data_IF_314109445174
#
_entry.id   IF_314109445174
#
_cell.length_a   1.000
_cell.length_b   1.000
_cell.length_c   1.000
_cell.angle_alpha   90.00
_cell.angle_beta   90.00
_cell.angle_gamma   90.00
#
_symmetry.space_group_name_H-M   'P 1'
#
loop_
_entity.id
_entity.type
_entity.pdbx_description
1 polymer ?
#
# COMPACT_ATOMS: atom_id res chain seq x y z
N UNK A 1 -27.65 25.66 -6.13
CA UNK A 1 -26.64 24.97 -5.38
C UNK A 1 -27.82 25.20 -3.77
N UNK A 2 -27.11 24.55 -3.02
CA UNK A 2 -28.14 23.79 -1.71
C UNK A 2 -26.78 23.07 -0.92
N UNK A 3 -27.73 23.21 0.67
CA UNK A 3 -26.77 23.10 1.78
C UNK A 3 -27.43 24.24 2.54
N UNK A 4 -26.41 24.05 4.02
CA UNK A 4 -26.79 24.52 5.04
C UNK A 4 -26.67 26.57 5.03
N UNK A 5 -27.72 26.89 5.71
CA UNK A 5 -26.90 28.94 5.57
C UNK A 5 -25.45 29.44 5.76
N UNK A 6 -25.10 28.62 6.75
CA UNK A 6 -23.64 28.88 6.96
C UNK A 6 -22.50 27.79 6.01
N UNK A 7 -23.27 27.26 5.24
CA UNK A 7 -22.49 26.56 3.88
C UNK A 7 -21.68 27.69 3.03
N UNK A 8 -21.65 28.56 2.89
CA UNK A 8 -21.15 29.29 1.68
C UNK A 8 -21.52 29.94 0.82
N UNK A 9 -22.99 29.22 0.51
CA UNK A 9 -24.01 29.61 -0.80
C UNK A 9 -24.18 31.09 -1.38
N UNK A 10 -24.38 31.87 -0.41
CA UNK A 10 -24.05 33.31 -1.08
C UNK A 10 -22.77 33.77 -1.37
N UNK A 11 -21.69 33.28 -0.44
CA UNK A 11 -20.60 33.75 -0.69
C UNK A 11 -19.91 33.08 -2.49
N UNK A 12 -20.47 31.80 -2.39
CA UNK A 12 -20.30 31.10 -3.76
C UNK A 12 -20.62 31.43 -5.03
N UNK A 13 -21.80 32.29 -4.85
CA UNK A 13 -22.72 33.70 -5.48
C UNK A 13 -21.74 34.45 -6.08
N UNK A 14 -21.23 35.15 -4.83
CA UNK A 14 -20.99 36.80 -4.92
C UNK A 14 -19.49 36.25 -5.59
N UNK A 15 -18.10 35.22 -5.36
CA UNK A 15 -17.54 34.92 -5.71
C UNK A 15 -17.43 34.29 -7.01
N UNK A 16 -18.73 34.10 -7.77
CA UNK A 16 -18.46 33.76 -8.91
C UNK A 16 -18.63 35.09 -10.04
N UNK A 17 -19.81 35.89 -9.33
CA UNK A 17 -20.05 36.91 -10.16
C UNK A 17 -18.82 37.72 -10.37
N UNK A 18 -18.17 37.88 -8.97
CA UNK A 18 -16.84 39.12 -8.79
C UNK A 18 -15.52 38.44 -9.63
N UNK A 19 -15.09 37.44 -9.77
CA UNK A 19 -13.74 36.44 -10.54
C UNK A 19 -14.28 36.95 -12.09
N UNK A 20 -15.80 37.15 -12.34
CA UNK A 20 -16.20 37.38 -13.79
C UNK A 20 -16.02 38.85 -14.13
N UNK A 21 -16.47 39.67 -13.53
CA UNK A 21 -16.28 41.29 -13.11
C UNK A 21 -14.80 41.29 -13.22
N UNK A 22 -13.89 40.73 -12.39
CA UNK A 22 -12.53 41.17 -12.34
C UNK A 22 -12.16 40.78 -13.71
N UNK A 23 -12.36 39.73 -14.09
CA UNK A 23 -11.52 39.08 -15.69
C UNK A 23 -11.72 40.11 -16.68
N UNK A 24 -12.93 40.50 -16.56
CA UNK A 24 -13.04 41.48 -17.72
C UNK A 24 -13.13 43.09 -17.97
N UNK A 25 -12.35 43.63 -16.46
CA UNK A 25 -11.82 44.40 -15.88
C UNK A 25 -10.27 44.13 -16.12
N UNK A 26 -9.86 42.75 -16.71
CA UNK A 26 -8.40 43.06 -16.94
C UNK A 26 -7.65 43.05 -15.45
N UNK A 27 -8.28 42.35 -14.64
CA UNK A 27 -7.62 42.07 -13.16
C UNK A 27 -7.11 41.02 -13.21
N UNK A 28 -6.20 40.46 -12.53
CA UNK A 28 -5.54 38.66 -12.36
C UNK A 28 -6.68 38.42 -11.35
N UNK A 29 -7.21 37.17 -11.19
CA UNK A 29 -8.17 36.50 -10.45
C UNK A 29 -7.59 35.75 -9.61
N UNK A 30 -7.89 35.39 -8.42
CA UNK A 30 -7.45 33.94 -7.35
C UNK A 30 -8.15 32.67 -7.74
N UNK A 31 -7.50 32.61 -9.14
CA UNK A 31 -8.02 30.97 -9.60
C UNK A 31 -6.76 30.38 -9.94
N UNK A 32 -6.95 28.99 -10.45
CA UNK A 32 -5.61 28.26 -11.00
C UNK A 32 -5.25 28.30 -12.49
N UNK A 33 -3.85 28.55 -13.23
CA UNK A 33 -3.72 28.40 -13.89
C UNK A 33 -3.61 28.29 -15.07
N UNK A 34 -4.99 26.90 -15.09
CA UNK A 34 -5.55 26.60 -16.14
C UNK A 34 -7.18 26.95 -16.17
N UNK A 35 -7.39 28.19 -15.70
CA UNK A 35 -8.67 28.62 -14.95
C UNK A 35 -9.38 29.65 -16.75
N UNK A 36 -10.93 29.30 -16.81
CA UNK A 36 -11.15 29.93 -17.91
C UNK A 36 -12.43 30.54 -17.37
N UNK A 37 -12.78 31.53 -17.91
CA UNK A 37 -13.68 32.67 -17.62
C UNK A 37 -14.64 33.09 -19.00
N UNK A 38 -15.71 32.86 -18.27
CA UNK A 38 -16.92 33.45 -20.31
C UNK A 38 -16.95 34.98 -20.06
N UNK A 39 -16.79 36.06 -21.15
CA UNK A 39 -17.38 36.74 -20.85
C UNK A 39 -19.44 37.06 -21.42
N UNK A 40 -19.41 38.04 -19.89
CA UNK A 40 -20.90 38.51 -20.18
C UNK A 40 -21.12 39.49 -20.33
N UNK A 41 -22.02 39.94 -21.67
CA UNK A 41 -22.46 42.06 -21.87
C UNK A 41 -23.38 41.93 -20.15
N UNK A 42 -23.48 41.26 -19.82
CA UNK A 42 -24.41 41.60 -18.23
C UNK A 42 -24.44 40.72 -16.89
N UNK A 43 -23.58 41.19 -15.87
CA UNK A 43 -23.89 40.16 -14.77
C UNK A 43 -25.11 40.83 -14.17
N UNK A 44 -26.01 40.15 -13.84
CA UNK A 44 -27.47 40.56 -13.35
C UNK A 44 -27.70 39.31 -11.81
N UNK A 45 -27.93 40.37 -10.55
CA UNK A 45 -27.52 39.67 -9.47
C UNK A 45 -29.08 40.25 -8.77
N UNK A 46 -29.79 39.45 -7.76
CA UNK A 46 -29.90 39.48 -6.76
C UNK A 46 -30.29 38.55 -5.36
N UNK A 47 -28.79 38.58 -5.02
CA UNK A 47 -28.05 38.72 -3.75
C UNK A 47 -28.10 39.65 -2.91
N UNK A 48 -28.14 39.33 -1.59
CA UNK A 48 -28.41 40.48 -0.33
C UNK A 48 -29.25 40.13 0.34
N UNK A 49 -28.91 40.06 1.89
CA UNK A 49 -30.02 40.44 3.12
C UNK A 49 -31.02 41.25 2.88
N UNK A 50 -32.56 40.54 3.75
CA UNK A 50 -33.33 40.94 3.94
C UNK A 50 -33.63 42.08 4.54
N UNK A 51 -32.74 43.19 5.12
CA UNK A 51 -32.66 44.08 6.14
C UNK A 51 -32.04 45.29 5.24
N UNK A 52 -32.90 46.13 4.57
CA UNK A 52 -32.76 47.34 3.81
C UNK A 52 -34.52 47.80 4.89
N UNK A 53 -34.16 48.45 6.17
CA UNK A 53 -35.62 49.31 6.63
C UNK A 53 -35.83 50.23 5.70
N UNK A 54 -34.97 50.25 4.71
CA UNK A 54 -35.56 51.49 3.74
C UNK A 54 -36.83 51.51 3.01
N UNK A 55 -37.27 50.48 2.57
CA UNK A 55 -38.52 49.87 1.67
C UNK A 55 -39.57 49.22 2.52
N UNK A 56 -40.63 49.90 2.37
CA UNK A 56 -41.63 49.32 3.17
C UNK A 56 -42.73 48.44 2.31
N UNK A 57 -41.67 47.50 1.82
CA UNK A 57 -42.31 46.40 1.19
C UNK A 57 -41.68 45.05 1.56
N UNK A 58 -42.66 43.83 1.92
CA UNK A 58 -42.40 42.67 2.12
C UNK A 58 -40.93 42.18 1.26
N UNK A 59 -39.97 41.68 1.91
CA UNK A 59 -38.73 40.83 1.24
C UNK A 59 -38.79 40.53 0.24
N UNK A 60 -39.93 39.68 0.15
CA UNK A 60 -40.43 38.67 -0.97
C UNK A 60 -40.86 39.62 -2.28
N UNK A 61 -41.34 40.89 -2.11
CA UNK A 61 -41.64 42.16 -3.33
C UNK A 61 -40.79 42.40 -3.69
N UNK A 62 -39.76 42.64 -2.55
CA UNK A 62 -38.45 43.44 -3.13
C UNK A 62 -37.49 42.54 -4.11
N UNK A 63 -37.39 41.26 -3.43
CA UNK A 63 -36.57 40.28 -4.44
C UNK A 63 -37.49 40.00 -5.66
N UNK A 64 -38.99 39.95 -5.81
CA UNK A 64 -39.57 39.47 -6.99
C UNK A 64 -39.56 41.16 -7.96
N UNK A 65 -39.47 42.11 -7.40
CA UNK A 65 -39.55 43.45 -8.36
C UNK A 65 -38.11 43.71 -9.05
N UNK A 66 -36.85 43.10 -8.27
CA UNK A 66 -35.75 43.08 -8.65
C UNK A 66 -35.46 41.65 -9.56
N UNK A 67 -36.14 40.43 -9.42
CA UNK A 67 -36.05 39.72 -10.16
C UNK A 67 -36.77 40.08 -11.03
N UNK A 68 -38.56 40.62 -11.39
CA UNK A 68 -38.60 41.06 -12.89
C UNK A 68 -37.83 41.96 -13.88
N UNK A 69 -36.85 42.91 -12.95
CA UNK A 69 -35.86 43.93 -14.06
C UNK A 69 -35.23 42.80 -14.77
N UNK A 70 -34.68 42.02 -13.78
CA UNK A 70 -33.46 41.38 -14.36
C UNK A 70 -34.04 40.11 -15.22
N UNK A 71 -35.36 39.69 -15.01
CA UNK A 71 -35.97 38.79 -16.25
C UNK A 71 -35.90 39.82 -17.69
N UNK A 72 -35.96 41.11 -17.66
CA UNK A 72 -36.54 42.00 -18.68
C UNK A 72 -34.85 42.17 -19.43
N UNK A 73 -33.98 41.91 -18.83
CA UNK A 73 -32.96 42.33 -19.30
C UNK A 73 -31.59 41.20 -19.82
N UNK A 74 -32.25 39.88 -19.39
CA UNK A 74 -31.47 38.84 -19.33
C UNK A 74 -31.62 38.33 -21.11
N UNK A 75 -30.54 38.24 -21.57
CA UNK A 75 -30.35 37.67 -22.88
C UNK A 75 -28.81 36.19 -22.23
N UNK A 76 -28.67 35.73 -23.59
CA UNK A 76 -27.76 34.95 -24.36
C UNK A 76 -26.37 34.88 -23.85
N UNK A 77 -26.31 36.38 -23.57
CA UNK A 77 -24.78 36.78 -23.27
C UNK A 77 -24.70 37.34 -21.95
N UNK A 78 -25.82 36.99 -20.82
CA UNK A 78 -25.94 37.31 -19.76
C UNK A 78 -26.01 36.38 -18.32
N UNK A 79 -25.01 36.35 -16.88
CA UNK A 79 -24.32 35.96 -16.27
C UNK A 79 -25.91 36.04 -15.44
N UNK A 80 -26.82 35.49 -14.26
CA UNK A 80 -27.46 35.82 -13.31
C UNK A 80 -27.55 35.09 -12.11
N UNK A 81 -27.67 35.64 -11.18
CA UNK A 81 -27.52 35.11 -9.60
C UNK A 81 -28.17 35.47 -9.30
N UNK A 82 -29.19 34.29 -8.66
CA UNK A 82 -30.22 34.24 -7.49
C UNK A 82 -29.82 33.46 -6.37
N UNK A 83 -30.12 34.59 -5.28
CA UNK A 83 -29.86 33.93 -3.50
C UNK A 83 -31.32 33.61 -3.51
N UNK A 84 -31.32 32.57 -2.68
CA UNK A 84 -32.67 32.15 -2.25
C UNK A 84 -34.09 32.48 -2.93
N UNK A 85 -34.06 32.00 -4.07
CA UNK A 85 -34.84 32.44 -4.91
C UNK A 85 -36.51 31.42 -4.74
N UNK A 86 -37.15 32.48 -4.93
CA UNK A 86 -38.34 32.09 -4.09
C UNK A 86 -39.18 31.76 -2.65
N UNK A 87 -37.90 32.27 -1.76
CA UNK A 87 -38.12 32.00 -0.62
C UNK A 87 -38.70 33.46 -0.15
N UNK A 88 -39.44 33.39 1.14
CA UNK A 88 -40.42 34.38 1.82
C UNK A 88 -41.90 34.42 1.61
N UNK A 89 -41.85 33.31 0.49
CA UNK A 89 -43.09 32.70 0.73
C UNK A 89 -44.30 31.65 0.92
N UNK A 90 -45.06 30.80 0.51
CA UNK A 90 -45.44 29.56 0.47
C UNK A 90 -44.27 28.48 0.18
N UNK A 91 -44.61 27.44 0.47
CA UNK A 91 -42.47 26.84 0.15
C UNK A 91 -43.22 26.06 -1.50
N UNK A 92 -44.56 25.45 -1.76
CA UNK A 92 -45.11 25.28 -2.37
C UNK A 92 -44.73 25.54 -4.00
N UNK A 93 -45.85 27.31 -3.68
CA UNK A 93 -45.61 28.27 -4.04
C UNK A 93 -44.69 29.26 -4.65
N UNK A 94 -43.79 28.96 -4.23
CA UNK A 94 -42.12 29.57 -4.17
C UNK A 94 -41.29 28.80 -4.85
N UNK A 95 -41.17 27.25 -4.85
CA UNK A 95 -40.55 26.69 -5.33
C UNK A 95 -40.75 26.44 -6.86
N UNK A 96 -41.74 26.47 -7.32
CA UNK A 96 -42.91 26.18 -8.44
C UNK A 96 -42.42 27.75 -9.30
N UNK A 97 -42.82 28.76 -8.69
CA UNK A 97 -42.44 30.08 -9.14
C UNK A 97 -40.53 30.19 -9.46
N UNK A 98 -40.19 29.85 -8.76
CA UNK A 98 -38.38 29.57 -8.61
C UNK A 98 -37.90 28.70 -9.78
N UNK A 99 -38.76 27.60 -10.51
CA UNK A 99 -38.63 26.68 -11.36
C UNK A 99 -38.97 27.45 -12.94
N UNK A 100 -40.03 28.26 -12.82
CA UNK A 100 -40.77 28.46 -13.91
C UNK A 100 -39.80 29.90 -14.24
N UNK A 101 -39.07 30.53 -13.26
CA UNK A 101 -38.00 31.62 -13.56
C UNK A 101 -36.67 31.59 -13.89
N UNK A 102 -36.15 30.35 -13.80
CA UNK A 102 -35.09 29.37 -13.94
C UNK A 102 -35.47 29.14 -15.42
N UNK A 103 -35.99 28.29 -15.70
CA UNK A 103 -36.31 27.63 -17.06
C UNK A 103 -36.73 29.35 -18.20
N UNK A 104 -37.28 29.79 -17.66
CA UNK A 104 -37.44 31.29 -18.63
C UNK A 104 -36.27 32.00 -18.59
N UNK A 105 -35.34 32.16 -17.98
CA UNK A 105 -33.94 32.80 -17.96
C UNK A 105 -32.59 31.58 -18.89
N UNK A 106 -33.12 30.43 -18.68
CA UNK A 106 -32.62 29.36 -19.54
C UNK A 106 -32.81 29.53 -21.03
N UNK A 107 -33.95 29.60 -21.01
CA UNK A 107 -35.03 29.76 -22.65
C UNK A 107 -34.26 30.69 -23.15
N UNK A 108 -33.99 31.90 -22.67
CA UNK A 108 -33.22 32.89 -22.85
C UNK A 108 -31.66 32.88 -23.52
N UNK A 109 -31.46 31.52 -22.89
CA UNK A 109 -29.68 30.95 -22.74
C UNK A 109 -28.82 31.55 -22.34
N UNK A 110 -29.82 32.46 -20.79
CA UNK A 110 -28.52 32.80 -20.23
C UNK A 110 -27.88 31.80 -19.16
N UNK A 111 -26.44 31.67 -18.53
CA UNK A 111 -26.06 31.23 -17.68
C UNK A 111 -26.39 31.57 -16.30
N UNK A 112 -27.13 30.80 -15.51
CA UNK A 112 -27.46 30.98 -14.24
C UNK A 112 -27.46 30.64 -12.89
N UNK A 113 -26.85 30.97 -11.70
CA UNK A 113 -26.53 30.20 -10.74
C UNK A 113 -27.37 30.80 -9.43
N UNK A 114 -28.49 29.76 -8.92
CA UNK A 114 -28.94 29.99 -7.57
C UNK A 114 -29.36 28.94 -6.65
N UNK A 115 -29.52 29.92 -5.26
CA UNK A 115 -29.38 29.16 -4.37
C UNK A 115 -30.21 28.96 -3.88
N UNK A 116 -30.95 27.55 -3.01
CA UNK A 116 -32.90 27.33 -2.98
C UNK A 116 -32.63 26.64 -1.91
N UNK A 117 -33.23 26.07 -0.47
CA UNK A 117 -33.56 25.58 -0.04
C UNK A 117 -34.78 24.04 0.01
N UNK A 118 -35.38 24.44 -1.21
CA UNK A 118 -36.46 23.49 -1.81
C UNK A 118 -36.11 22.45 -2.38
N UNK A 119 -36.45 21.20 -1.98
CA UNK A 119 -36.45 20.11 -2.66
C UNK A 119 -36.74 20.10 -4.00
N UNK A 120 -38.27 20.34 -4.16
CA UNK A 120 -38.01 20.68 -5.92
C UNK A 120 -37.03 21.09 -6.79
N UNK A 121 -36.81 22.21 -6.19
CA UNK A 121 -36.12 22.68 -7.01
C UNK A 121 -34.34 21.79 -7.26
N UNK A 122 -34.09 20.94 -6.55
CA UNK A 122 -32.96 19.76 -6.07
C UNK A 122 -33.21 18.43 -7.29
N UNK A 123 -34.37 18.41 -7.27
CA UNK A 123 -35.09 17.22 -8.19
C UNK A 123 -35.37 17.83 -9.68
N UNK A 124 -35.67 18.90 -9.90
CA UNK A 124 -35.92 19.47 -10.91
C UNK A 124 -34.33 19.28 -12.08
N UNK A 125 -33.54 19.73 -11.15
CA UNK A 125 -32.01 19.66 -11.65
C UNK A 125 -30.97 18.95 -11.85
N UNK A 126 -32.20 17.21 -11.25
CA UNK A 126 -31.92 16.04 -11.83
C UNK A 126 -32.40 15.39 -12.52
N UNK A 127 -33.53 15.58 -13.32
CA UNK A 127 -34.25 16.06 -14.05
C UNK A 127 -34.46 16.43 -15.74
N UNK A 128 -33.90 17.24 -15.51
CA UNK A 128 -33.31 18.17 -16.50
C UNK A 128 -32.38 18.73 -17.05
N UNK A 129 -32.33 18.09 -18.17
CA UNK A 129 -31.14 18.30 -19.38
C UNK A 129 -30.48 20.01 -19.04
N UNK A 130 -28.72 20.71 -19.06
CA UNK A 130 -28.44 21.36 -19.20
C UNK A 130 -28.79 22.21 -17.81
N UNK A 131 -29.44 21.77 -16.40
CA UNK A 131 -29.09 22.02 -15.17
C UNK A 131 -28.57 20.87 -14.41
N UNK A 132 -27.57 21.57 -13.92
CA UNK A 132 -27.11 20.79 -12.95
C UNK A 132 -26.70 21.36 -11.03
N UNK A 133 -27.31 20.24 -10.22
CA UNK A 133 -27.32 20.36 -8.95
C UNK A 133 -25.68 20.46 -8.61
N UNK A 134 -25.62 21.86 -7.68
CA UNK A 134 -24.40 21.43 -6.30
C UNK A 134 -24.66 22.06 -5.14
N UNK A 135 -23.64 21.53 -4.23
CA UNK A 135 -23.90 21.81 -2.41
C UNK A 135 -22.65 22.21 -2.35
N UNK A 136 -22.94 22.79 -0.91
CA UNK A 136 -21.73 23.63 0.08
C UNK A 136 -21.71 22.30 1.37
N UNK A 137 -20.68 21.70 1.00
CA UNK A 137 -20.24 20.74 2.12
C UNK A 137 -20.16 21.05 3.16
N UNK A 138 -21.03 20.31 3.99
CA UNK A 138 -20.80 20.88 5.99
C UNK A 138 -20.92 19.37 6.53
N UNK A 139 -19.48 19.48 7.74
CA UNK A 139 -19.18 18.74 8.46
C UNK A 139 -20.15 18.38 9.62
N UNK A 140 -21.07 17.66 10.06
CA UNK A 140 -21.88 17.43 10.98
C UNK A 140 -21.45 16.34 12.65
N UNK A 141 -20.35 16.49 12.37
CA UNK A 141 -18.96 15.95 12.97
C UNK A 141 -18.60 17.14 13.57
N UNK A 142 -18.21 18.15 12.95
CA UNK A 142 -17.82 19.38 13.64
C UNK A 142 -18.40 20.76 13.48
N UNK A 143 -19.79 20.67 13.40
CA UNK A 143 -20.67 21.45 12.74
C UNK A 143 -19.63 23.00 11.97
N UNK A 144 -19.13 22.52 11.35
CA UNK A 144 -18.51 23.52 10.83
C UNK A 144 -18.46 23.00 9.41
N UNK A 145 -19.00 24.01 8.26
CA UNK A 145 -18.98 24.15 6.81
C UNK A 145 -17.25 24.09 6.33
N UNK A 146 -17.44 23.32 5.28
CA UNK A 146 -15.90 22.85 4.80
C UNK A 146 -15.14 24.01 3.46
N UNK A 147 -16.39 24.33 3.59
CA UNK A 147 -16.83 25.97 2.60
C UNK A 147 -16.09 25.11 1.15
N UNK A 148 -16.26 23.37 0.82
CA UNK A 148 -15.96 23.00 -0.98
C UNK A 148 -17.47 22.92 -1.09
N UNK A 149 -17.52 23.72 -2.44
CA UNK A 149 -18.52 23.89 -3.08
C UNK A 149 -18.69 22.19 -4.26
N UNK A 150 -19.40 21.57 -4.29
CA UNK A 150 -19.40 19.80 -4.69
C UNK A 150 -20.25 19.96 -6.23
N UNK A 151 -19.99 20.30 -6.91
CA UNK A 151 -20.92 19.87 -8.34
C UNK A 151 -21.03 18.73 -8.54
N UNK A 152 -22.42 18.79 -9.07
CA UNK A 152 -22.83 17.52 -10.11
C UNK A 152 -24.13 17.13 -8.76
N UNK A 153 -23.84 17.24 -7.20
CA UNK A 153 -24.13 16.45 -5.97
C UNK A 153 -25.40 17.37 -4.86
N UNK A 154 -26.74 16.95 -4.93
CA UNK A 154 -27.44 18.05 -4.60
C UNK A 154 -26.86 17.40 -2.79
N UNK A 155 -27.52 18.73 -2.22
CA UNK A 155 -27.39 18.66 -0.66
C UNK A 155 -27.85 18.22 0.37
N UNK A 156 -27.67 17.61 1.18
CA UNK A 156 -28.75 16.89 2.17
C UNK A 156 -28.92 18.34 3.06
N UNK A 157 -29.93 18.10 3.45
CA UNK A 157 -30.67 18.81 4.82
C UNK A 157 -30.30 18.63 6.20
N UNK A 158 -29.22 19.05 6.76
CA UNK A 158 -28.73 18.73 7.76
C UNK A 158 -29.55 19.19 9.19
N UNK A 159 -30.61 19.88 9.18
CA UNK A 159 -31.46 20.43 9.81
C UNK A 159 -31.41 19.03 11.61
N UNK A 160 -31.76 18.31 11.02
CA UNK A 160 -32.06 17.40 12.39
C UNK A 160 -30.83 16.65 13.30
N UNK A 161 -29.79 16.54 12.60
CA UNK A 161 -28.18 15.81 12.83
C UNK A 161 -27.15 17.48 13.55
N UNK A 162 -27.70 18.71 13.24
CA UNK A 162 -27.65 19.89 13.89
C UNK A 162 -28.10 19.94 14.98
N UNK A 163 -29.58 19.80 15.07
CA UNK A 163 -30.79 20.03 16.38
C UNK A 163 -30.08 18.76 17.55
N UNK A 164 -30.29 17.75 17.04
CA UNK A 164 -29.61 16.69 17.77
C UNK A 164 -28.07 17.13 18.42
N UNK A 165 -27.15 17.25 17.70
CA UNK A 165 -25.68 18.17 18.52
C UNK A 165 -26.15 19.35 18.97
N UNK A 166 -26.79 19.71 19.17
CA UNK A 166 -27.15 21.26 19.91
C UNK A 166 -28.16 21.14 21.08
N UNK A 167 -27.85 19.48 21.57
CA UNK A 167 -29.06 19.36 22.41
C UNK A 167 -30.36 19.36 22.40
N UNK A 168 -31.02 18.88 21.29
CA UNK A 168 -32.42 19.10 21.36
C UNK A 168 -33.07 17.42 21.37
N UNK A 169 -33.68 17.19 22.53
CA UNK A 169 -33.85 15.92 22.39
C UNK A 169 -34.57 14.82 21.73
N UNK A 170 -34.04 13.73 21.83
CA UNK A 170 -34.64 12.83 20.80
C UNK A 170 -35.94 12.63 20.38
N UNK A 171 -36.40 12.77 21.41
CA UNK A 171 -38.06 12.15 21.33
C UNK A 171 -38.71 13.64 20.23
N UNK A 172 -38.04 14.77 20.53
CA UNK A 172 -38.53 16.12 19.81
C UNK A 172 -38.63 15.77 18.43
N UNK A 173 -37.39 15.16 18.27
CA UNK A 173 -36.59 15.02 16.61
C UNK A 173 -37.48 13.65 16.10
N UNK A 174 -37.94 12.81 17.08
CA UNK A 174 -38.38 11.81 16.12
C UNK A 174 -39.99 12.05 16.07
N UNK A 175 -40.28 12.77 16.53
CA UNK A 175 -41.71 13.36 16.58
C UNK A 175 -41.83 14.61 15.36
N UNK A 176 -40.88 15.78 15.30
CA UNK A 176 -40.71 16.14 14.23
C UNK A 176 -40.55 15.21 12.62
N UNK A 177 -39.97 13.86 13.09
CA UNK A 177 -39.85 13.52 11.29
C UNK A 177 -40.75 12.68 11.17
N UNK A 178 -41.46 12.51 12.10
CA UNK A 178 -43.22 11.53 11.99
C UNK A 178 -43.94 12.83 11.23
N UNK A 179 -43.79 14.13 11.28
CA UNK A 179 -44.62 14.65 10.19
C UNK A 179 -44.08 15.47 9.31
N UNK A 180 -43.38 14.88 9.08
CA UNK A 180 -43.16 15.12 7.27
C UNK A 180 -43.52 14.32 6.73
N UNK A 181 -43.75 14.28 5.41
CA UNK A 181 -44.20 13.49 4.12
C UNK A 181 -43.02 12.14 3.66
N UNK A 182 -43.45 11.08 3.85
CA UNK A 182 -43.08 9.78 3.58
C UNK A 182 -41.90 10.16 2.22
N UNK A 183 -42.58 10.91 1.13
CA UNK A 183 -41.85 10.96 -0.03
C UNK A 183 -40.58 12.20 0.15
N UNK A 184 -41.05 12.79 0.73
CA UNK A 184 -39.61 13.79 1.56
C UNK A 184 -38.56 13.20 2.23
N UNK A 185 -38.87 12.22 3.30
CA UNK A 185 -38.41 11.24 3.93
C UNK A 185 -37.60 10.81 3.03
N UNK A 186 -37.66 9.84 2.10
CA UNK A 186 -36.63 8.76 1.25
C UNK A 186 -36.33 9.66 0.33
N UNK A 187 -36.45 10.52 -0.04
CA UNK A 187 -35.35 11.25 -1.17
C UNK A 187 -34.38 11.85 -0.36
N UNK A 188 -34.39 12.66 0.89
CA UNK A 188 -33.28 12.60 1.95
C UNK A 188 -32.62 11.15 2.40
N UNK A 189 -33.38 10.42 2.84
CA UNK A 189 -32.43 8.77 2.65
C UNK A 189 -31.33 8.32 2.05
N UNK A 190 -32.50 8.76 0.55
CA UNK A 190 -31.08 8.44 -0.64
C UNK A 190 -30.25 9.47 -1.05
N UNK A 191 -30.28 10.88 -0.64
CA UNK A 191 -29.08 11.56 -0.86
C UNK A 191 -27.95 11.15 0.34
N UNK A 192 -28.59 10.96 1.14
CA UNK A 192 -27.86 10.67 2.50
C UNK A 192 -26.90 8.93 2.57
N UNK A 193 -27.19 8.35 1.88
CA UNK A 193 -26.99 7.15 1.12
C UNK A 193 -25.67 7.67 0.11
N UNK A 194 -25.90 8.25 -1.07
CA UNK A 194 -25.14 8.94 -2.00
C UNK A 194 -23.85 9.32 -1.73
N UNK A 195 -24.13 10.56 -0.30
CA UNK A 195 -23.06 11.14 0.45
C UNK A 195 -22.10 10.20 0.86
N UNK A 196 -22.77 9.43 1.56
CA UNK A 196 -21.95 8.47 2.54
C UNK A 196 -21.11 7.59 1.70
N UNK A 197 -21.40 6.97 0.58
CA UNK A 197 -20.86 6.29 -0.53
C UNK A 197 -19.78 6.95 -1.31
N UNK A 198 -20.16 8.14 -1.70
CA UNK A 198 -19.49 9.42 -1.77
C UNK A 198 -17.86 9.40 -0.90
N UNK A 199 -17.99 9.82 -0.21
CA UNK A 199 -16.91 10.00 1.36
C UNK A 199 -16.16 8.69 1.24
N UNK A 200 -17.01 7.29 0.96
CA UNK A 200 -16.04 6.25 1.24
C UNK A 200 -15.26 5.78 0.02
N UNK A 201 -15.82 6.30 -1.22
CA UNK A 201 -15.16 6.05 -2.27
C UNK A 201 -13.55 7.00 -2.45
N UNK A 202 -14.18 8.33 -2.14
CA UNK A 202 -12.99 9.58 -1.95
C UNK A 202 -11.95 8.76 -0.85
N UNK A 203 -12.23 8.28 -0.11
CA UNK A 203 -11.58 8.27 1.08
C UNK A 203 -10.31 6.97 0.40
N UNK A 204 -10.93 5.57 0.21
CA UNK A 204 -10.83 4.60 -0.57
C UNK A 204 -9.31 5.21 -2.34
N UNK A 205 -9.71 6.41 -2.93
CA UNK A 205 -9.00 6.67 -3.71
C UNK A 205 -7.69 7.67 -3.35
N UNK A 206 -7.74 8.40 -2.19
CA UNK A 206 -6.65 9.57 -1.63
C UNK A 206 -5.66 8.09 -1.25
N UNK A 207 -6.32 6.97 -0.07
CA UNK A 207 -5.53 6.22 0.24
C UNK A 207 -5.04 5.20 -1.30
N UNK A 208 -5.53 4.88 -2.81
CA UNK A 208 -4.79 4.44 -3.47
C UNK A 208 -3.77 5.26 -4.06
N UNK A 209 -4.25 6.89 -4.19
CA UNK A 209 -3.33 7.76 -4.97
C UNK A 209 -1.23 7.64 -3.84
N UNK A 210 -2.17 7.09 -2.30
CA UNK A 210 -0.76 7.72 -1.08
C UNK A 210 -0.16 6.19 -1.28
N UNK A 211 -0.93 5.32 -1.72
CA UNK A 211 0.32 3.74 -2.10
C UNK A 211 0.67 3.76 -3.20
N UNK A 212 0.17 4.32 -4.07
CA UNK A 212 0.80 4.72 -5.41
C UNK A 212 2.17 5.69 -5.49
N UNK A 213 1.56 6.79 -4.84
CA UNK A 213 3.24 7.52 -4.79
C UNK A 213 3.92 6.63 -3.51
N UNK A 214 3.97 5.79 -3.09
CA UNK A 214 4.83 5.28 -1.92
C UNK A 214 6.00 4.19 -2.86
N UNK A 215 4.58 3.50 -3.48
CA UNK A 215 5.41 2.41 -4.30
C UNK A 215 5.97 3.23 -5.30
N UNK A 216 5.72 3.86 -6.50
CA UNK A 216 6.77 4.78 -7.04
C UNK A 216 7.86 5.40 -6.74
N UNK A 217 8.28 5.77 -5.79
CA UNK A 217 8.92 6.12 -4.50
C UNK A 217 9.76 4.94 -3.76
N UNK A 218 9.64 3.51 -3.84
CA UNK A 218 10.31 2.43 -3.45
C UNK A 218 11.13 1.90 -4.46
N UNK A 219 9.91 1.96 -5.66
CA UNK A 219 10.50 1.54 -6.77
C UNK A 219 11.71 2.22 -7.37
N UNK A 220 11.89 3.77 -7.20
CA UNK A 220 13.07 4.50 -7.21
C UNK A 220 14.23 4.16 -6.72
N UNK A 221 13.93 3.90 -5.16
CA UNK A 221 15.10 3.66 -4.54
C UNK A 221 15.54 2.70 -5.24
N UNK A 222 14.51 1.09 -5.19
CA UNK A 222 15.47 0.11 -5.66
C UNK A 222 16.18 -0.14 -6.77
N UNK A 223 15.33 1.28 -7.78
CA UNK A 223 16.39 0.98 -8.96
C UNK A 223 17.63 1.36 -8.29
N UNK A 224 17.85 2.66 -7.54
CA UNK A 224 19.03 3.19 -7.69
C UNK A 224 20.22 2.44 -6.97
N UNK A 225 19.40 1.54 -6.29
CA UNK A 225 20.08 0.48 -5.49
C UNK A 225 20.88 -0.35 -6.26
N UNK A 226 19.81 -0.89 -7.24
CA UNK A 226 20.08 -2.05 -7.84
C UNK A 226 21.51 -1.70 -8.46
N UNK A 227 21.33 -0.11 -9.16
CA UNK A 227 22.62 0.53 -9.89
C UNK A 227 23.86 0.84 -9.54
N UNK A 228 23.62 1.16 -8.20
CA UNK A 228 24.72 1.23 -7.07
C UNK A 228 25.62 -0.04 -6.88
N UNK A 229 24.78 -1.60 -6.44
CA UNK A 229 25.10 -2.74 -6.51
C UNK A 229 25.58 -3.31 -7.70
N UNK A 230 25.38 -3.16 -8.84
CA UNK A 230 25.63 -3.58 -10.23
C UNK A 230 27.14 -3.28 -10.58
N UNK A 231 27.43 -1.85 -10.05
CA UNK A 231 28.28 -0.80 -10.62
C UNK A 231 29.55 -1.26 -9.32
N UNK A 232 29.10 -1.75 -7.81
CA UNK A 232 30.39 -2.26 -6.88
C UNK A 232 30.48 -3.79 -7.08
N UNK A 233 29.79 -4.24 -7.80
CA UNK A 233 30.10 -5.80 -8.50
C UNK A 233 30.64 -5.61 -9.61
N UNK A 234 30.55 -4.85 -10.64
CA UNK A 234 31.81 -4.54 -11.24
C UNK A 234 32.87 -4.32 -11.08
N UNK A 235 33.16 -2.83 -10.27
CA UNK A 235 34.55 -2.37 -10.14
C UNK A 235 35.26 -3.73 -9.15
N UNK A 236 34.22 -4.23 -8.28
CA UNK A 236 34.92 -5.29 -7.46
C UNK A 236 35.58 -6.46 -8.46
N UNK A 237 34.58 -7.22 -9.04
CA UNK A 237 35.74 -8.14 -10.30
C UNK A 237 36.77 -7.30 -11.18
N UNK A 238 36.57 -6.36 -11.51
CA UNK A 238 37.83 -5.47 -11.98
C UNK A 238 39.06 -5.90 -11.22
N UNK A 239 38.64 -5.53 -10.14
CA UNK A 239 40.20 -5.55 -8.98
C UNK A 239 40.68 -6.20 -8.99
N UNK A 240 39.52 -7.31 -8.65
CA UNK A 240 40.10 -8.87 -8.31
C UNK A 240 41.09 -9.68 -9.76
N UNK A 241 39.98 -9.36 -10.64
CA UNK A 241 41.02 -9.90 -12.06
C UNK A 241 42.53 -9.09 -11.90
N UNK A 242 42.63 -7.64 -11.39
CA UNK A 242 44.04 -7.42 -12.04
C UNK A 242 44.40 -7.38 -10.77
N UNK A 243 43.88 -8.17 -9.52
CA UNK A 243 45.54 -8.41 -8.56
C UNK A 243 44.93 -9.72 -8.84
N UNK A 244 44.69 -10.66 -9.43
CA UNK A 244 45.10 -12.06 -9.39
C UNK A 244 46.26 -12.34 -10.82
N UNK A 245 45.81 -11.30 -12.03
CA UNK A 245 46.97 -10.91 -12.93
C UNK A 245 48.40 -10.46 -12.23
N UNK A 246 48.43 -9.78 -11.59
CA UNK A 246 49.41 -9.06 -10.56
C UNK A 246 50.24 -10.29 -9.73
N UNK A 247 49.58 -11.26 -9.18
CA UNK A 247 49.69 -12.69 -8.21
C UNK A 247 50.55 -13.69 -9.38
N UNK A 248 49.78 -13.48 -10.61
CA UNK A 248 50.61 -14.72 -11.37
C UNK A 248 51.64 -14.32 -12.18
N UNK A 249 51.64 -12.60 -12.47
CA UNK A 249 53.08 -12.20 -13.09
C UNK A 249 53.90 -12.50 -12.37
N UNK A 250 54.15 -11.94 -11.01
CA UNK A 250 54.86 -12.25 -9.78
C UNK A 250 55.25 -13.52 -9.68
N UNK A 251 54.25 -14.48 -9.68
CA UNK A 251 54.82 -16.15 -9.39
C UNK A 251 55.59 -16.62 -10.74
N UNK A 252 55.05 -16.01 -11.63
CA UNK A 252 55.69 -16.29 -13.16
C UNK A 252 57.15 -15.37 -13.13
N UNK A 253 57.40 -14.45 -12.66
CA UNK A 253 58.96 -13.82 -12.57
C UNK A 253 59.35 -14.44 -11.63
N UNK A 254 59.51 -15.09 -10.39
CA UNK A 254 59.85 -15.60 -9.54
C UNK A 254 60.37 -17.64 -10.12
N UNK A 255 59.56 -17.63 -10.52
CA UNK A 255 59.63 -19.20 -11.60
C UNK A 255 60.57 -18.85 -12.44
N UNK A 256 60.84 -17.48 -12.99
CA UNK A 256 62.17 -17.37 -13.90
C UNK A 256 62.95 -17.49 -13.63
N UNK A 257 62.97 -16.55 -13.06
CA UNK A 257 64.05 -16.05 -11.67
C UNK A 257 64.77 -17.55 -10.95
N UNK A 258 63.94 -18.12 -10.67
CA UNK A 258 64.99 -19.52 -9.93
C UNK A 258 64.95 -20.16 -10.99
N UNK A 259 64.68 -20.67 -12.74
CA UNK A 259 65.05 -21.12 -13.39
C UNK A 259 66.69 -20.59 -13.96
N UNK A 260 66.37 -19.01 -14.27
CA UNK A 260 67.62 -18.36 -14.13
C UNK A 260 69.15 -19.08 -13.47
N UNK A 261 68.68 -19.03 -11.80
CA UNK A 261 69.50 -19.25 -11.03
C UNK A 261 70.52 -20.74 -11.13
N UNK A 262 69.02 -21.58 -11.33
CA UNK A 262 69.48 -23.05 -11.34
C UNK A 262 70.15 -23.35 -12.97
N UNK A 263 69.98 -22.53 -13.83
CA UNK A 263 70.45 -22.52 -15.29
C UNK A 263 72.05 -21.90 -15.40
N UNK A 264 72.57 -20.53 -14.09
CA UNK A 264 73.69 -20.43 -13.65
C UNK A 264 74.34 -21.05 -12.75
N UNK A 265 73.28 -21.92 -11.89
CA UNK A 265 74.45 -22.95 -11.18
C UNK A 265 74.53 -24.54 -11.97
N UNK A 266 74.24 -24.83 -13.08
CA UNK A 266 74.14 -25.54 -13.81
C UNK A 266 75.45 -25.13 -14.74
N UNK A 267 75.68 -23.96 -15.48
CA UNK A 267 76.71 -23.53 -15.72
C UNK A 267 77.95 -23.72 -14.99
N UNK A 268 77.66 -23.43 -13.35
CA UNK A 268 79.02 -23.44 -12.58
C UNK A 268 79.13 -24.67 -12.06
N UNK A 269 78.36 -25.71 -11.99
CA UNK A 269 78.77 -27.21 -12.18
C UNK A 269 78.43 -27.75 -13.74
N UNK A 270 78.83 -27.07 -14.56
CA UNK A 270 79.13 -27.64 -16.16
C UNK A 270 80.68 -28.11 -15.94
N UNK A 271 81.24 -27.42 -15.03
CA UNK A 271 82.78 -28.22 -14.36
C UNK A 271 82.96 -29.44 -13.70
N UNK A 272 81.73 -29.93 -12.89
CA UNK A 272 81.74 -31.49 -12.55
C UNK A 272 80.11 -32.01 -12.84
N UNK A 273 80.89 -33.27 -14.16
CA UNK A 273 79.32 -34.04 -13.93
C UNK A 273 78.58 -34.27 -13.02
N UNK A 274 77.20 -34.25 -13.09
CA UNK A 274 76.22 -35.31 -12.70
C UNK A 274 75.18 -34.65 -13.00
N UNK A 275 74.54 -35.95 -13.77
CA UNK A 275 72.86 -35.81 -14.14
C UNK A 275 71.85 -35.91 -13.52
N UNK A 276 72.16 -36.72 -11.96
CA UNK A 276 70.83 -37.81 -11.65
C UNK A 276 70.79 -36.81 -10.56
N UNK A 277 71.21 -35.94 -10.06
CA UNK A 277 70.94 -34.99 -9.03
C UNK A 277 69.66 -33.98 -9.58
N UNK A 278 69.49 -33.23 -10.76
CA UNK A 278 69.02 -32.53 -10.96
C UNK A 278 67.12 -32.42 -11.18
N UNK A 279 66.93 -34.48 -11.24
CA UNK A 279 65.58 -34.78 -11.47
C UNK A 279 64.88 -34.37 -10.38
N UNK A 280 65.68 -34.74 -9.09
CA UNK A 280 64.98 -34.47 -7.66
C UNK A 280 64.54 -33.41 -7.15
N UNK A 281 65.55 -32.36 -7.70
CA UNK A 281 65.25 -31.02 -7.17
C UNK A 281 64.23 -30.30 -8.54
N UNK A 282 64.16 -30.35 -9.59
CA UNK A 282 63.16 -30.21 -10.36
C UNK A 282 61.51 -30.55 -9.82
N UNK A 283 61.75 -31.84 -8.86
CA UNK A 283 60.46 -32.21 -8.23
C UNK A 283 60.13 -31.60 -7.04
N UNK A 284 61.16 -31.56 -6.29
CA UNK A 284 60.61 -30.16 -4.93
C UNK A 284 60.53 -28.84 -5.69
N UNK A 285 61.00 -28.13 -6.53
CA UNK A 285 60.48 -27.07 -7.34
C UNK A 285 58.85 -26.96 -7.64
N UNK A 286 58.50 -28.00 -8.35
CA UNK A 286 57.18 -28.38 -8.68
C UNK A 286 56.53 -28.79 -7.68
N UNK A 287 57.01 -29.32 -6.60
CA UNK A 287 55.87 -29.45 -5.32
C UNK A 287 55.98 -28.24 -4.32
N UNK A 288 56.76 -27.37 -4.63
CA UNK A 288 56.50 -26.24 -3.68
C UNK A 288 55.88 -25.08 -4.74
N UNK A 289 55.89 -25.31 -6.10
CA UNK A 289 54.60 -24.11 -6.71
C UNK A 289 53.21 -25.14 -6.52
N UNK A 290 53.19 -26.24 -6.65
CA UNK A 290 51.49 -27.10 -6.50
C UNK A 290 51.21 -26.49 -5.03
N UNK A 291 52.20 -26.60 -4.16
CA UNK A 291 51.52 -25.88 -2.32
C UNK A 291 51.25 -24.78 -2.43
N UNK A 292 51.96 -23.75 -3.25
CA UNK A 292 51.65 -22.04 -3.88
C UNK A 292 50.58 -21.92 -4.08
N UNK A 293 50.39 -22.66 -5.45
CA UNK A 293 48.88 -22.64 -6.10
C UNK A 293 48.04 -23.61 -4.74
N UNK A 294 47.71 -24.06 -3.98
CA UNK A 294 47.19 -25.21 -3.19
C UNK A 294 46.32 -23.53 -2.11
N UNK A 295 47.70 -22.89 -1.67
CA UNK A 295 47.55 -22.12 -0.65
C UNK A 295 46.61 -20.99 -1.18
N UNK A 296 46.61 -20.49 -2.12
CA UNK A 296 46.12 -19.39 -3.70
C UNK A 296 44.78 -20.36 -2.82
N UNK A 297 44.29 -21.38 -3.79
CA UNK A 297 42.82 -22.03 -3.31
C UNK A 297 42.22 -22.09 -2.12
N UNK A 298 43.19 -21.20 -0.59
CA UNK A 298 42.51 -21.92 0.50
C UNK A 298 41.51 -20.52 0.97
N UNK A 299 41.86 -19.48 0.23
CA UNK A 299 41.42 -18.29 0.44
C UNK A 299 39.78 -17.97 0.32
N UNK A 300 38.78 -19.17 0.00
CA UNK A 300 37.22 -19.06 0.06
C UNK A 300 36.74 -19.67 0.80
N UNK A 301 37.67 -20.30 1.59
CA UNK A 301 36.80 -21.21 2.54
C UNK A 301 37.15 -20.31 3.73
N UNK A 302 36.55 -19.33 4.30
CA UNK A 302 37.01 -18.81 6.01
C UNK A 302 35.71 -19.31 6.69
N UNK A 303 35.80 -20.07 7.22
CA UNK A 303 34.59 -20.33 8.28
C UNK A 303 33.68 -19.15 9.01
N UNK A 304 32.84 -19.16 8.76
CA UNK A 304 31.89 -18.57 9.44
C UNK A 304 31.90 -18.45 10.54
N UNK A 305 32.38 -17.79 11.83
CA UNK A 305 32.50 -18.24 12.90
C UNK A 305 31.19 -18.78 13.84
N UNK A 306 31.06 -19.81 14.17
CA UNK A 306 29.97 -20.29 14.86
C UNK A 306 29.63 -19.80 16.24
N UNK A 307 28.57 -19.49 16.92
CA UNK A 307 28.45 -18.78 18.11
C UNK A 307 28.59 -19.47 18.96
N UNK A 308 28.72 -19.52 19.98
CA UNK A 308 29.18 -21.03 21.07
C UNK A 308 27.58 -21.42 21.51
N UNK A 309 27.47 -22.71 21.89
CA UNK A 309 26.23 -23.06 22.37
C UNK A 309 25.86 -22.61 23.09
N UNK A 310 24.42 -22.43 23.71
CA UNK A 310 23.02 -21.97 24.71
C UNK A 310 23.41 -22.84 25.84
N UNK A 311 23.90 -24.13 26.26
CA UNK A 311 24.17 -24.64 26.94
C UNK A 311 25.03 -25.85 26.65
N UNK A 312 26.00 -26.59 28.02
CA UNK A 312 26.87 -27.44 27.86
C UNK A 312 26.03 -28.71 27.46
N UNK A 313 26.90 -29.80 25.96
CA UNK A 313 26.01 -30.77 24.97
C UNK A 313 26.20 -31.86 26.17
N UNK A 314 25.26 -32.42 26.10
CA UNK A 314 25.47 -33.60 27.52
C UNK A 314 24.97 -35.29 26.75
N UNK A 315 25.44 -36.01 27.13
CA UNK A 315 25.34 -37.66 26.26
C UNK A 315 23.86 -37.80 26.34
N UNK A 316 23.47 -38.12 24.70
CA UNK A 316 21.70 -38.28 24.37
C UNK A 316 21.46 -37.21 23.72
N UNK A 317 21.96 -36.16 23.47
CA UNK A 317 22.01 -34.68 22.68
C UNK A 317 22.26 -35.05 21.55
N UNK A 318 21.53 -34.89 20.09
CA UNK A 318 21.53 -34.59 18.58
C UNK A 318 22.36 -33.17 18.09
N UNK A 319 23.55 -33.36 17.54
CA UNK A 319 24.09 -32.67 17.32
C UNK A 319 24.27 -32.76 15.78
N UNK A 320 25.00 -31.27 15.20
CA UNK A 320 25.20 -31.49 13.94
C UNK A 320 26.42 -30.49 13.22
N UNK A 321 27.12 -31.53 12.64
CA UNK A 321 28.61 -31.10 12.43
C UNK A 321 28.78 -30.00 11.62
N UNK A 322 30.10 -29.27 11.80
CA UNK A 322 30.03 -27.92 9.95
C UNK A 322 30.81 -28.88 9.13
N UNK A 323 30.03 -28.23 8.31
CA UNK A 323 30.19 -29.22 7.22
C UNK A 323 29.28 -30.50 6.52
N UNK A 324 28.87 -30.92 7.72
CA UNK A 324 27.96 -32.36 7.10
C UNK A 324 26.54 -32.13 7.54
N UNK A 325 25.65 -31.98 7.21
CA UNK A 325 24.22 -31.13 6.88
C UNK A 325 23.58 -32.91 7.59
N UNK A 326 23.94 -34.02 8.16
CA UNK A 326 23.94 -34.58 9.05
C UNK A 326 23.86 -35.31 10.24
N UNK A 327 22.07 -35.27 11.10
CA UNK A 327 22.32 -34.91 12.46
C UNK A 327 23.32 -36.17 13.49
N UNK A 328 23.94 -35.83 14.47
CA UNK A 328 24.90 -37.23 14.76
C UNK A 328 24.30 -37.27 16.24
N UNK A 329 24.17 -38.58 16.87
CA UNK A 329 23.60 -38.32 18.46
C UNK A 329 25.18 -38.63 19.41
N UNK A 330 25.07 -37.84 20.49
CA UNK A 330 26.42 -37.65 21.39
C UNK A 330 26.05 -38.97 22.52
N UNK A 331 27.02 -40.28 22.23
CA UNK A 331 27.11 -41.42 22.98
C UNK A 331 28.39 -40.72 24.19
N UNK A 332 29.11 -40.16 24.25
CA UNK A 332 29.79 -39.97 25.78
C UNK A 332 29.97 -38.44 25.58
N UNK A 333 30.67 -37.83 26.28
CA UNK A 333 31.08 -36.57 26.38
C UNK A 333 32.24 -36.86 27.51
N UNK A 334 33.80 -36.95 27.12
CA UNK A 334 34.89 -37.29 27.26
C UNK A 334 35.06 -35.98 28.44
N UNK A 335 36.24 -36.29 29.89
CA UNK A 335 36.68 -35.42 30.66
C UNK A 335 37.59 -33.79 29.77
N UNK A 336 37.44 -34.50 28.59
CA UNK A 336 38.78 -33.63 27.89
C UNK A 336 38.51 -32.53 27.15
N UNK A 337 36.85 -32.78 26.90
CA UNK A 337 36.24 -31.89 26.34
C UNK A 337 36.17 -32.53 24.66
N UNK A 338 36.16 -33.20 24.36
CA UNK A 338 36.09 -34.83 22.91
C UNK A 338 34.48 -35.21 23.28
N UNK A 339 33.50 -34.81 22.26
CA UNK A 339 32.63 -35.45 21.96
C UNK A 339 32.32 -37.60 20.98
N UNK A 340 31.92 -38.28 21.33
CA UNK A 340 31.66 -39.51 20.93
C UNK A 340 30.42 -39.39 20.61
N UNK A 341 30.85 -39.18 18.84
CA UNK A 341 29.21 -39.01 17.80
C UNK A 341 28.80 -40.43 17.27
N UNK A 342 27.55 -40.63 16.77
CA UNK A 342 27.42 -41.65 15.88
C UNK A 342 26.17 -40.85 15.24
N UNK A 343 26.65 -41.10 13.75
CA UNK A 343 26.23 -40.37 12.65
C UNK A 343 26.40 -42.28 12.06
N UNK A 344 24.65 -42.40 11.56
CA UNK A 344 24.43 -43.54 11.38
C UNK A 344 25.17 -44.35 11.86
N UNK A 345 25.98 -45.41 10.61
CA UNK A 345 26.72 -46.49 11.04
C UNK A 345 28.07 -45.84 11.50
N UNK A 346 28.53 -44.86 11.75
CA UNK A 346 30.27 -44.46 11.84
C UNK A 346 29.74 -43.93 12.93
N UNK A 347 30.94 -44.32 13.31
CA UNK A 347 31.51 -43.20 15.58
C UNK A 347 32.34 -42.64 14.92
N UNK A 348 32.41 -41.44 15.42
CA UNK A 348 33.69 -40.39 15.51
C UNK A 348 34.02 -39.49 16.75
N UNK A 349 35.21 -39.35 17.00
CA UNK A 349 35.56 -38.04 18.16
C UNK A 349 35.53 -36.53 17.58
N UNK A 350 34.88 -35.70 18.09
CA UNK A 350 34.63 -34.59 17.77
C UNK A 350 34.85 -33.38 18.84
N UNK A 351 35.50 -32.12 18.91
CA UNK A 351 35.58 -31.38 19.67
C UNK A 351 34.36 -30.51 20.22
N UNK A 352 33.96 -30.05 20.96
CA UNK A 352 32.69 -29.71 21.15
C UNK A 352 32.18 -28.12 20.73
N UNK A 353 33.64 -27.40 20.30
CA UNK A 353 33.18 -26.36 19.47
C UNK A 353 32.78 -26.34 17.76
N UNK A 354 33.05 -27.54 17.57
CA UNK A 354 32.96 -27.41 16.11
C UNK A 354 31.53 -28.53 15.92
N UNK A 355 30.63 -28.53 16.89
CA UNK A 355 29.22 -28.84 16.48
C UNK A 355 28.01 -28.51 17.18
N UNK A 356 27.09 -28.02 16.37
CA UNK A 356 26.08 -27.66 16.75
C UNK A 356 24.80 -28.00 17.53
N UNK A 357 23.97 -27.89 18.24
CA UNK A 357 23.35 -28.23 19.47
C UNK A 357 21.85 -28.32 18.46
N UNK A 358 21.39 -29.30 18.09
CA UNK A 358 20.01 -29.32 17.37
C UNK A 358 18.50 -29.61 18.73
N UNK A 359 18.44 -28.23 19.57
CA UNK A 359 17.02 -28.40 20.46
C UNK A 359 16.04 -28.97 19.40
N UNK A 360 15.20 -29.69 20.40
CA UNK A 360 14.08 -30.00 19.92
C UNK A 360 12.60 -28.98 20.20
N UNK A 361 12.14 -29.13 19.44
CA UNK A 361 10.88 -28.07 19.28
C UNK A 361 10.03 -28.10 20.94
N UNK A 362 10.22 -29.07 21.14
CA UNK A 362 9.13 -29.45 22.65
C UNK A 362 10.08 -28.67 24.14
N UNK A 363 11.21 -28.59 23.14
CA UNK A 363 12.09 -28.21 24.83
C UNK A 363 12.11 -26.56 24.52
N UNK A 364 12.02 -25.99 23.46
CA UNK A 364 11.97 -24.34 23.33
C UNK A 364 10.87 -23.69 23.66
N UNK A 365 9.68 -24.30 23.48
CA UNK A 365 8.25 -24.25 24.55
C UNK A 365 7.79 -23.97 24.79
N UNK A 366 8.49 -25.45 26.44
CA UNK A 366 8.68 -24.86 27.81
C UNK A 366 9.35 -23.74 28.64
N UNK A 367 10.70 -23.42 27.32
CA UNK A 367 11.58 -21.86 28.47
C UNK A 367 10.62 -20.54 27.94
N UNK A 368 10.01 -20.63 26.74
CA UNK A 368 9.11 -19.38 26.17
C UNK A 368 8.33 -19.40 27.17
N UNK A 369 7.29 -20.31 27.79
CA UNK A 369 6.71 -19.96 28.99
C UNK A 369 6.82 -19.48 29.73
N UNK A 370 8.47 -19.81 30.58
CA UNK A 370 8.77 -18.98 31.62
C UNK A 370 9.58 -17.25 31.28
N UNK A 371 10.19 -17.58 30.11
CA UNK A 371 10.58 -15.75 29.66
C UNK A 371 9.80 -14.92 29.41
N UNK A 372 8.01 -15.47 29.30
CA UNK A 372 7.31 -14.45 28.61
C UNK A 372 5.92 -13.78 29.81
N UNK A 373 6.90 -14.43 31.05
CA UNK A 373 5.89 -14.02 32.34
C UNK A 373 6.59 -12.46 32.29
N UNK A 374 8.02 -12.27 31.98
CA UNK A 374 8.66 -11.19 32.48
C UNK A 374 9.17 -10.10 30.98
N UNK A 375 8.81 -10.31 29.97
CA UNK A 375 8.45 -9.50 28.91
C UNK A 375 7.13 -9.29 28.27
N UNK A 376 6.09 -8.53 29.58
CA UNK A 376 5.52 -7.66 28.79
C UNK A 376 5.77 -5.85 28.69
N UNK A 377 6.71 -5.36 28.11
CA UNK A 377 6.58 -4.22 27.35
C UNK A 377 7.62 -4.15 26.25
N UNK A 378 7.63 -3.99 24.99
CA UNK A 378 8.09 -3.31 23.71
C UNK A 378 7.51 -4.49 22.40
N UNK A 379 7.12 -3.39 21.75
CA UNK A 379 6.53 -3.96 20.16
C UNK A 379 7.35 -5.25 19.70
N UNK A 380 6.19 -5.31 17.84
CA UNK A 380 6.37 -6.65 17.64
C UNK A 380 7.92 -6.46 16.63
N UNK A 381 9.03 -7.46 17.03
CA UNK A 381 9.54 -8.29 15.51
C UNK A 381 9.08 -9.12 14.88
N UNK A 382 9.21 -9.14 13.34
CA UNK A 382 8.88 -10.52 12.80
C UNK A 382 10.16 -11.09 12.58
N UNK A 383 10.44 -12.14 13.14
CA UNK A 383 11.37 -13.24 13.22
C UNK A 383 10.58 -14.52 11.87
N UNK A 384 11.53 -14.80 11.30
CA UNK A 384 10.90 -16.09 10.23
C UNK A 384 11.46 -17.16 10.97
N UNK A 385 10.61 -18.05 10.85
CA UNK A 385 10.98 -18.85 11.03
C UNK A 385 10.97 -20.24 10.36
N UNK A 386 12.20 -21.07 9.53
CA UNK A 386 12.31 -21.96 8.34
C UNK A 386 12.29 -23.14 9.02
N UNK A 387 11.70 -23.75 9.75
CA UNK A 387 11.13 -25.02 10.19
C UNK A 387 9.91 -24.74 11.03
N UNK A 388 8.74 -24.89 9.97
CA UNK A 388 7.41 -25.00 10.69
C UNK A 388 6.52 -26.58 9.96
N UNK A 389 5.92 -27.03 10.63
CA UNK A 389 4.85 -27.93 10.47
C UNK A 389 4.20 -26.90 9.44
N UNK A 390 3.73 -27.75 8.70
CA UNK A 390 2.90 -27.00 7.43
C UNK A 390 2.23 -26.23 8.18
N UNK A 391 1.73 -25.26 8.16
CA UNK A 391 0.85 -24.15 8.57
C UNK A 391 -0.69 -24.69 8.02
N UNK A 392 -1.47 -24.85 8.98
CA UNK A 392 -2.89 -24.76 8.15
C UNK A 392 -3.39 -23.42 7.22
N UNK A 393 -2.64 -22.33 7.39
CA UNK A 393 -2.70 -21.21 6.04
C UNK A 393 -1.34 -21.21 5.20
N UNK A 394 -1.64 -20.82 4.32
CA UNK A 394 -0.59 -20.34 3.20
C UNK A 394 -1.00 -18.63 2.87
N UNK A 395 -0.06 -17.80 2.99
CA UNK A 395 -0.48 -16.29 2.50
C UNK A 395 0.46 -16.25 1.46
N UNK A 396 -0.15 -15.88 0.62
CA UNK A 396 0.82 -15.51 -0.99
C UNK A 396 0.56 -14.33 -1.77
N UNK A 397 0.27 -13.48 -0.58
CA UNK A 397 -0.10 -12.07 -0.81
C UNK A 397 0.80 -11.41 -1.04
N UNK A 398 0.99 -10.47 -2.44
CA UNK A 398 2.36 -9.99 -2.81
C UNK A 398 3.09 -10.81 -3.65
N UNK A 399 3.23 -12.20 -3.92
CA UNK A 399 3.96 -12.88 -4.97
C UNK A 399 3.10 -12.58 -6.50
N UNK A 400 3.91 -12.76 -7.66
CA UNK A 400 3.63 -13.16 -8.62
C UNK A 400 3.01 -14.38 -9.03
N UNK A 401 2.51 -14.40 -9.89
CA UNK A 401 1.04 -15.78 -10.34
C UNK A 401 2.48 -16.93 -10.67
N UNK A 402 2.98 -16.61 -11.19
CA UNK A 402 4.11 -17.34 -11.52
C UNK A 402 4.95 -18.48 -10.11
N UNK A 403 5.22 -16.94 -9.33
CA UNK A 403 6.19 -17.35 -8.23
C UNK A 403 5.01 -18.15 -7.23
N UNK A 404 3.99 -18.18 -7.31
CA UNK A 404 2.50 -18.63 -6.48
C UNK A 404 2.41 -20.04 -6.71
N UNK A 405 2.26 -20.40 -7.89
CA UNK A 405 2.36 -21.65 -8.32
C UNK A 405 3.46 -22.59 -7.97
N UNK A 406 4.48 -22.44 -7.76
CA UNK A 406 5.35 -23.31 -7.19
C UNK A 406 5.39 -23.20 -5.28
N UNK A 407 5.07 -21.95 -4.68
CA UNK A 407 4.75 -22.05 -3.56
C UNK A 407 3.42 -23.03 -3.05
N UNK A 408 2.36 -22.83 -3.94
CA UNK A 408 1.42 -23.69 -3.38
C UNK A 408 1.47 -25.00 -3.74
N UNK A 409 2.41 -25.56 -4.61
CA UNK A 409 2.38 -26.78 -4.95
C UNK A 409 3.19 -27.37 -4.29
N UNK A 410 4.18 -26.52 -3.74
CA UNK A 410 5.46 -27.12 -2.58
C UNK A 410 4.36 -27.07 -1.27
N UNK A 411 3.42 -26.10 -0.82
CA UNK A 411 2.83 -26.21 0.65
C UNK A 411 1.79 -27.11 0.18
N UNK A 412 1.05 -27.80 -0.88
CA UNK A 412 -0.37 -28.60 -0.89
C UNK A 412 1.07 -30.21 -0.09
N UNK A 413 1.89 -30.36 -0.84
CA UNK A 413 2.85 -31.54 -0.68
C UNK A 413 3.25 -31.38 0.66
N UNK A 414 3.55 -30.50 1.58
CA UNK A 414 3.96 -30.44 2.62
C UNK A 414 2.63 -30.69 3.64
N UNK A 415 1.67 -30.26 3.63
CA UNK A 415 0.29 -30.07 3.94
C UNK A 415 0.03 -31.36 4.24
N UNK A 416 -0.14 -32.24 2.97
CA UNK A 416 -0.75 -33.63 2.59
C UNK A 416 -0.04 -34.86 3.23
N UNK A 417 1.58 -34.33 3.29
CA UNK A 417 2.63 -35.58 3.97
C UNK A 417 2.15 -35.06 5.86
N UNK A 418 1.65 -33.71 5.89
CA UNK A 418 1.60 -33.83 7.41
C UNK A 418 0.10 -33.90 8.04
N UNK A 419 -0.75 -34.66 7.29
CA UNK A 419 -1.96 -35.11 7.24
C UNK A 419 -3.10 -33.99 7.46
N UNK A 420 -2.67 -32.49 7.15
CA UNK A 420 -3.56 -31.63 7.72
C UNK A 420 -4.75 -32.13 6.47
N UNK A 421 -6.35 -32.10 6.99
CA UNK A 421 -7.50 -32.07 6.89
C UNK A 421 -8.19 -31.03 5.48
N UNK A 422 -7.58 -30.14 6.04
CA UNK A 422 -8.61 -29.06 5.37
C UNK A 422 -7.04 -27.48 5.46
N UNK A 423 -7.11 -26.79 4.55
CA UNK A 423 -5.85 -25.94 4.43
C UNK A 423 -6.66 -24.69 3.73
N UNK A 424 -6.04 -22.94 3.86
CA UNK A 424 -6.58 -21.86 3.89
C UNK A 424 -5.04 -21.17 2.87
N UNK A 425 -5.78 -20.63 1.72
CA UNK A 425 -4.44 -20.42 0.83
C UNK A 425 -5.00 -18.92 1.34
N UNK A 426 -4.42 -17.67 1.52
CA UNK A 426 -4.79 -16.67 1.13
C UNK A 426 -3.81 -15.49 0.11
N UNK A 427 -4.66 -15.19 -1.16
CA UNK A 427 -4.59 -14.70 -2.08
C UNK A 427 -4.61 -13.05 -2.51
N UNK A 428 -5.66 -12.66 -0.78
CA UNK A 428 -5.95 -11.56 -1.56
C UNK A 428 -7.31 -10.97 -2.31
N UNK A 429 -8.10 -9.68 -2.50
CA UNK A 429 -9.20 -9.31 -3.17
C UNK A 429 -8.62 -9.06 -4.51
N UNK A 430 -7.66 -8.63 -4.58
CA UNK A 430 -7.07 -7.74 -5.91
C UNK A 430 -7.61 -7.94 -7.41
N UNK A 431 -7.10 -8.09 -8.18
CA UNK A 431 -7.48 -8.08 -9.54
C UNK A 431 -7.68 -9.74 -10.31
N UNK A 432 -8.02 -10.63 -9.14
CA UNK A 432 -8.27 -12.17 -9.30
C UNK A 432 -7.09 -12.86 -9.96
N UNK A 433 -5.84 -12.11 -10.35
CA UNK A 433 -4.67 -13.13 -10.91
C UNK A 433 -4.52 -14.12 -10.24
N UNK A 434 -4.25 -13.56 -8.94
CA UNK A 434 -3.30 -14.85 -8.30
C UNK A 434 -4.84 -15.94 -7.60
N UNK A 435 -5.77 -15.56 -7.65
CA UNK A 435 -7.24 -16.62 -7.44
C UNK A 435 -7.09 -17.60 -8.68
N UNK A 436 -7.67 -16.97 -9.82
CA UNK A 436 -7.47 -18.25 -10.81
C UNK A 436 -6.09 -18.85 -10.98
N UNK A 437 -5.28 -18.43 -10.87
CA UNK A 437 -4.02 -19.09 -11.08
C UNK A 437 -4.03 -20.68 -9.42
N UNK A 438 -4.14 -20.08 -8.74
CA UNK A 438 -4.14 -21.12 -7.42
C UNK A 438 -5.78 -21.96 -7.40
N UNK A 439 -6.62 -21.43 -8.13
CA UNK A 439 -7.90 -22.29 -8.42
C UNK A 439 -8.01 -23.35 -9.55
N UNK A 440 -7.04 -22.61 -10.57
CA UNK A 440 -6.30 -23.29 -11.87
C UNK A 440 -5.89 -24.52 -11.55
N UNK A 441 -4.26 -24.56 -10.43
CA UNK A 441 -3.27 -25.20 -9.51
C UNK A 441 -4.38 -26.40 -8.70
N UNK A 442 -5.33 -25.88 -8.35
CA UNK A 442 -6.11 -26.90 -7.52
C UNK A 442 -6.79 -28.06 -8.04
N UNK A 443 -7.35 -27.11 -9.19
CA UNK A 443 -8.23 -28.50 -10.14
C UNK A 443 -7.25 -29.59 -10.49
N UNK A 444 -6.10 -29.42 -10.80
CA UNK A 444 -5.29 -30.44 -11.87
C UNK A 444 -4.59 -31.15 -10.33
N UNK A 445 -4.42 -30.78 -9.19
CA UNK A 445 -3.98 -31.68 -8.58
C UNK A 445 -4.56 -32.85 -7.76
N UNK A 446 -4.06 -33.86 -8.20
CA UNK A 446 -4.74 -35.26 -7.10
C UNK A 446 -5.00 -34.95 -6.19
N UNK A 447 -4.17 -34.20 -4.62
CA UNK A 447 -4.42 -34.18 -3.52
C UNK A 447 -5.47 -33.62 -3.06
N UNK A 448 -5.81 -33.10 -3.54
CA UNK A 448 -7.65 -31.96 -3.36
C UNK A 448 -8.22 -32.90 -3.74
N UNK A 449 -9.59 -32.81 -2.29
CA UNK A 449 -10.52 -33.58 -2.75
C UNK A 449 -11.49 -32.43 -2.91
N UNK A 450 -11.76 -31.21 -2.52
CA UNK A 450 -12.33 -29.99 -3.01
C UNK A 450 -11.84 -28.75 -2.98
N UNK A 451 -12.41 -27.74 -2.82
CA UNK A 451 -12.09 -26.48 -2.91
C UNK A 451 -13.12 -25.08 -3.19
N UNK A 452 -13.38 -23.95 -2.51
CA UNK A 452 -13.91 -23.47 -2.22
C UNK A 452 -13.58 -22.12 -1.61
N UNK A 453 -14.54 -20.67 -1.94
CA UNK A 453 -13.77 -19.57 -1.56
C UNK A 453 -14.02 -19.41 0.05
N UNK A 454 -13.79 -18.00 0.67
CA UNK A 454 -13.66 -18.11 1.99
C UNK A 454 -15.09 -17.64 2.33
N UNK A 455 -15.90 -18.24 3.20
CA UNK A 455 -17.31 -17.48 4.01
C UNK A 455 -16.99 -16.06 4.45
N UNK A 456 -18.35 -15.31 5.26
CA UNK A 456 -18.45 -14.65 6.06
C UNK A 456 -17.19 -14.98 7.58
N UNK A 457 -16.44 -14.06 7.99
CA UNK A 457 -15.44 -14.34 8.85
C UNK A 457 -14.00 -15.63 8.28
N UNK A 458 -13.87 -16.00 7.20
CA UNK A 458 -13.01 -16.54 7.05
C UNK A 458 -11.93 -15.62 5.71
N UNK A 459 -12.31 -14.61 5.39
CA UNK A 459 -11.87 -13.42 4.11
C UNK A 459 -12.41 -13.57 3.14
N UNK A 460 -13.52 -14.27 2.84
CA UNK A 460 -14.37 -14.16 1.83
C UNK A 460 -13.63 -14.60 0.33
N UNK A 461 -13.53 -13.69 -0.47
CA UNK A 461 -13.47 -13.84 -1.95
C UNK A 461 -11.85 -13.70 -1.69
N UNK A 462 -10.96 -13.27 -1.01
CA UNK A 462 -9.67 -12.84 -0.32
C UNK A 462 -9.13 -14.23 -0.39
N UNK A 463 -9.60 -15.24 0.00
CA UNK A 463 -9.19 -16.52 0.94
C UNK A 463 -9.51 -18.17 -0.10
N UNK A 464 -9.08 -18.94 -0.27
CA UNK A 464 -9.33 -20.12 -1.00
C UNK A 464 -9.18 -21.38 -0.14
N UNK A 465 -10.28 -21.93 0.97
CA UNK A 465 -10.60 -23.32 1.60
C UNK A 465 -10.15 -24.13 0.68
N UNK A 466 -9.16 -25.31 1.10
CA UNK A 466 -8.62 -26.55 0.15
C UNK A 466 -9.15 -27.48 1.20
N UNK A 467 -9.89 -28.78 0.93
CA UNK A 467 -9.79 -30.01 1.44
C UNK A 467 -9.22 -30.92 0.93
N UNK A 468 -7.64 -31.61 1.77
CA UNK A 468 -7.17 -32.88 1.29
C UNK A 468 -7.70 -33.54 1.28
N UNK A 469 -7.22 -34.66 0.41
CA UNK A 469 -7.50 -36.09 0.67
C UNK A 469 -7.15 -37.21 1.75
#
# INVERSE_FOLDING_TARGET
>A
ITGPNTGGKTVTLKTLGLLCLMAQCGLHIPAGDQSAVQVFDRVLADVGDEQSIEQSLSTFSAHMANTVEILKQADDRSLILFDELGAGTDPVEGAALAIAIIQDVRGKGALTAATTHYAELKTFAMTTAGVENASCEFDVQTLRPTYRLLIGIPGKSNAFAISRRLGLDESVIENAKAQMDNESVRFEDVLTQLEEKRQRLEKAQNEADRLWRQREEDARKARTFREQMEKARDNARSKGEADARRIVQQAQRQADAVFAELDELRKQQQKQADYQTLNERKSDVKRRLNEAESDLHRHDDTPEPIPAPSRPIAVGDTVELAGVHTGAAVLAVNGDGTLLLQAGKMKMTVKAAQVRLLETAEEVEKKKKQSDAARQRSGPSVQINTAARASAELDIRGLETLEAESVVENYLDAASRSKLGTVTIIHGKGTGALRAAVHQLLKKNRQVKSFRLGRYGEGEAGVTVVELK
#
